data_IF_757055706571
#
_entry.id   IF_757055706571
#
_cell.length_a   1.000
_cell.length_b   1.000
_cell.length_c   1.000
_cell.angle_alpha   90.00
_cell.angle_beta   90.00
_cell.angle_gamma   90.00
#
_symmetry.space_group_name_H-M   'P 1'
#
loop_
_entity.id
_entity.type
_entity.pdbx_description
1 polymer ?
#
# COMPACT_ATOMS: atom_id res chain seq x y z
N UNK A 1 9.39 -62.25 29.17
CA UNK A 1 9.49 -61.02 28.12
C UNK A 1 10.84 -60.95 27.31
N UNK A 2 10.73 -61.25 25.82
CA UNK A 2 11.86 -61.63 25.09
C UNK A 2 12.49 -60.18 24.65
N UNK A 3 13.56 -59.80 24.56
CA UNK A 3 14.80 -59.91 23.57
C UNK A 3 14.19 -58.21 22.65
N UNK A 4 15.69 -58.00 22.49
CA UNK A 4 16.61 -57.05 21.45
C UNK A 4 16.29 -55.36 20.87
N UNK A 5 16.96 -55.09 20.29
CA UNK A 5 18.58 -54.51 20.44
C UNK A 5 18.84 -53.45 19.21
N UNK A 6 20.22 -52.85 19.38
CA UNK A 6 20.37 -52.14 18.60
C UNK A 6 20.02 -50.65 18.70
N UNK A 7 21.09 -49.88 18.99
CA UNK A 7 22.89 -49.65 19.28
C UNK A 7 22.35 -49.20 17.73
N UNK A 8 22.98 -47.44 17.31
CA UNK A 8 24.66 -47.52 16.97
C UNK A 8 24.94 -45.85 16.55
N UNK A 9 25.71 -45.05 17.36
CA UNK A 9 26.25 -43.63 16.62
C UNK A 9 26.56 -43.19 15.53
N UNK A 10 27.19 -42.31 15.15
CA UNK A 10 28.31 -41.37 14.88
C UNK A 10 28.05 -40.18 13.98
N UNK A 11 28.85 -39.45 14.34
CA UNK A 11 29.28 -37.97 13.54
C UNK A 11 30.57 -38.68 12.69
N UNK A 12 30.10 -37.97 11.48
CA UNK A 12 31.24 -37.50 10.54
C UNK A 12 30.97 -36.18 10.07
N UNK A 13 31.87 -35.33 10.04
CA UNK A 13 31.99 -34.29 8.83
C UNK A 13 33.11 -34.49 7.68
N UNK A 14 32.24 -33.98 6.62
CA UNK A 14 33.76 -34.03 5.69
C UNK A 14 33.49 -32.57 5.37
N UNK A 15 34.60 -31.87 4.68
CA UNK A 15 35.18 -30.55 4.11
C UNK A 15 35.22 -30.42 2.59
N UNK A 16 34.80 -29.48 1.96
CA UNK A 16 35.61 -28.49 1.32
C UNK A 16 36.19 -29.30 -0.09
N UNK A 17 35.46 -28.31 -1.10
CA UNK A 17 36.42 -27.97 -2.76
C UNK A 17 36.33 -28.86 -4.01
N UNK A 18 36.06 -27.83 -4.38
CA UNK A 18 36.23 -27.09 -5.95
C UNK A 18 36.94 -28.27 -7.03
N UNK A 19 36.20 -27.68 -8.23
CA UNK A 19 36.64 -27.59 -9.29
C UNK A 19 36.11 -28.21 -10.70
N UNK A 20 35.16 -27.91 -11.30
CA UNK A 20 35.31 -27.93 -13.09
C UNK A 20 35.41 -29.46 -13.90
N UNK A 21 34.62 -29.36 -14.96
CA UNK A 21 35.07 -29.39 -16.36
C UNK A 21 33.26 -29.88 -16.68
N UNK A 22 33.42 -29.02 -17.85
CA UNK A 22 31.96 -28.86 -18.79
C UNK A 22 31.74 -30.18 -19.80
N UNK A 23 31.01 -30.29 -20.40
CA UNK A 23 30.86 -30.56 -21.90
C UNK A 23 29.63 -29.63 -22.66
N UNK A 24 29.69 -29.54 -23.89
CA UNK A 24 29.65 -28.10 -24.89
C UNK A 24 28.24 -27.81 -24.98
N UNK A 25 27.42 -26.92 -25.30
CA UNK A 25 26.64 -26.21 -26.12
C UNK A 25 25.64 -27.03 -26.93
N UNK A 26 24.96 -26.93 -27.29
CA UNK A 26 23.57 -27.09 -28.53
C UNK A 26 22.69 -26.04 -28.35
N UNK A 27 22.77 -24.58 -28.40
CA UNK A 27 21.99 -23.46 -28.90
C UNK A 27 20.95 -24.15 -28.96
N UNK A 28 19.88 -24.02 -28.63
CA UNK A 28 18.72 -23.29 -29.16
C UNK A 28 17.97 -22.17 -27.87
N UNK A 29 18.84 -21.08 -29.30
CA UNK A 29 17.75 -19.52 -28.83
C UNK A 29 16.73 -19.47 -27.74
N UNK A 30 16.23 -19.13 -27.21
CA UNK A 30 15.84 -18.14 -26.45
C UNK A 30 16.22 -17.94 -25.18
N UNK A 31 17.16 -16.86 -25.22
CA UNK A 31 17.11 -16.12 -23.64
C UNK A 31 15.82 -15.51 -23.19
N UNK A 32 15.89 -16.28 -21.66
CA UNK A 32 14.59 -15.70 -21.42
C UNK A 32 15.42 -14.53 -20.90
N UNK A 33 15.17 -13.29 -21.84
CA UNK A 33 15.62 -12.19 -21.07
C UNK A 33 15.09 -11.70 -19.94
N UNK A 34 15.71 -11.64 -19.37
CA UNK A 34 15.07 -10.75 -17.80
C UNK A 34 13.84 -9.70 -17.85
N UNK A 35 12.43 -10.24 -17.66
CA UNK A 35 11.35 -9.63 -18.30
C UNK A 35 11.00 -8.81 -16.37
N UNK A 36 12.07 -8.31 -15.93
CA UNK A 36 12.33 -7.48 -14.72
C UNK A 36 12.11 -6.36 -15.24
N UNK A 37 11.60 -5.75 -16.73
CA UNK A 37 11.75 -4.11 -17.11
C UNK A 37 9.72 -4.08 -17.02
N UNK A 38 9.13 -4.45 -15.99
CA UNK A 38 7.97 -3.87 -16.60
C UNK A 38 7.32 -2.54 -15.89
N UNK A 39 7.78 -1.48 -16.93
CA UNK A 39 7.10 -0.61 -16.46
C UNK A 39 7.71 0.60 -15.91
N UNK A 40 8.55 1.17 -16.45
CA UNK A 40 9.06 2.75 -15.76
C UNK A 40 7.84 3.77 -16.15
N UNK A 41 7.75 4.15 -14.66
CA UNK A 41 6.94 5.73 -14.55
C UNK A 41 5.20 5.78 -14.82
N UNK A 42 4.29 5.26 -14.10
CA UNK A 42 2.82 5.29 -14.25
C UNK A 42 2.77 5.44 -12.92
N UNK A 43 2.42 4.60 -12.39
CA UNK A 43 1.48 4.10 -10.68
C UNK A 43 2.48 3.54 -9.75
N UNK A 44 3.03 4.86 -8.84
CA UNK A 44 3.56 4.40 -7.34
C UNK A 44 2.86 3.58 -6.21
N UNK A 45 2.70 2.18 -6.24
CA UNK A 45 2.38 1.72 -5.31
C UNK A 45 2.42 1.80 -3.57
N UNK A 46 2.29 2.50 -2.37
CA UNK A 46 1.86 2.91 -1.11
C UNK A 46 2.10 1.79 -0.30
N UNK A 47 3.19 1.27 0.28
CA UNK A 47 2.88 0.54 1.35
C UNK A 47 3.09 0.74 2.96
N UNK A 48 3.56 1.92 3.02
CA UNK A 48 3.65 3.11 4.43
C UNK A 48 4.32 3.61 4.58
N UNK A 49 3.63 4.94 5.37
CA UNK A 49 3.23 6.24 5.26
C UNK A 49 2.71 6.69 4.19
N UNK A 50 2.83 8.46 4.13
CA UNK A 50 1.71 9.28 3.36
C UNK A 50 3.27 9.62 2.03
N UNK A 51 2.36 9.48 0.97
CA UNK A 51 3.39 9.94 -0.52
C UNK A 51 2.77 10.47 -0.85
N UNK A 52 3.75 11.50 -1.88
CA UNK A 52 3.28 12.37 -2.29
C UNK A 52 3.12 12.52 -3.82
N UNK A 53 2.38 12.86 -4.92
CA UNK A 53 2.88 13.09 -6.50
C UNK A 53 2.60 14.03 -7.05
N UNK A 54 2.82 14.75 -8.02
CA UNK A 54 2.89 15.68 -8.72
C UNK A 54 1.82 15.57 -9.97
N UNK A 55 1.92 16.81 -11.04
CA UNK A 55 0.73 16.43 -11.79
C UNK A 55 0.74 15.20 -13.19
N UNK A 56 1.75 14.24 -13.09
CA UNK A 56 2.08 14.05 -14.15
C UNK A 56 2.17 12.12 -13.46
N UNK A 57 2.14 12.55 -12.71
CA UNK A 57 2.10 10.94 -11.36
C UNK A 57 0.19 10.33 -11.23
N UNK A 58 0.78 8.80 -11.69
CA UNK A 58 -0.58 8.14 -10.70
C UNK A 58 0.19 7.73 -9.37
N UNK A 59 -1.15 7.69 -7.84
CA UNK A 59 -0.76 7.37 -6.82
C UNK A 59 -1.43 6.28 -6.56
N UNK A 60 -1.35 5.10 -6.07
CA UNK A 60 -2.27 4.22 -5.41
C UNK A 60 -1.75 3.41 -4.19
N UNK A 61 -2.77 3.10 -3.53
CA UNK A 61 -2.72 1.99 -2.61
C UNK A 61 -3.83 0.69 -2.28
N UNK A 62 -3.01 0.03 -1.95
CA UNK A 62 -4.38 -1.66 -1.96
C UNK A 62 -4.48 -2.05 -0.98
N UNK A 63 -5.03 -2.96 -0.56
CA UNK A 63 -5.49 -3.77 0.62
C UNK A 63 -5.97 -2.91 1.92
N UNK A 64 -7.27 -2.23 0.89
CA UNK A 64 -8.17 -1.09 2.01
C UNK A 64 -8.89 -2.69 2.25
N UNK A 65 -9.07 -3.75 2.22
CA UNK A 65 -10.28 -4.17 3.26
C UNK A 65 -9.76 -4.44 4.47
N UNK A 66 -8.47 -4.15 5.32
CA UNK A 66 -7.97 -3.64 6.67
C UNK A 66 -8.06 -2.75 7.08
N UNK A 67 -7.50 -2.01 6.55
CA UNK A 67 -6.89 -0.78 6.18
C UNK A 67 -7.68 0.43 5.64
N UNK A 68 -7.65 1.37 6.36
CA UNK A 68 -8.50 2.97 5.86
C UNK A 68 -7.02 2.94 5.09
N UNK A 69 -8.18 4.37 3.86
CA UNK A 69 -6.92 5.16 3.30
C UNK A 69 -7.29 6.88 3.02
N UNK A 70 -6.51 7.32 3.19
CA UNK A 70 -6.90 9.04 2.35
C UNK A 70 -6.15 9.60 1.80
N UNK A 71 -6.63 10.42 0.98
CA UNK A 71 -6.11 11.21 -0.15
C UNK A 71 -6.27 12.28 -0.18
N UNK A 72 -5.65 13.63 -0.49
CA UNK A 72 -5.84 14.51 -1.22
C UNK A 72 -5.20 15.25 -2.59
N UNK A 73 -5.70 15.80 -2.92
CA UNK A 73 -5.59 16.83 -4.76
C UNK A 73 -6.40 17.69 -4.38
N UNK A 74 -4.87 18.44 -5.12
CA UNK A 74 -4.85 19.54 -5.58
C UNK A 74 -4.52 20.32 -6.89
N UNK A 75 -4.58 21.74 -6.86
CA UNK A 75 -3.81 22.28 -7.85
C UNK A 75 -2.13 23.14 -7.20
N UNK A 76 -1.08 22.80 -7.97
CA UNK A 76 -0.02 23.76 -7.67
C UNK A 76 0.64 24.56 -8.61
N UNK A 77 1.01 25.44 -8.63
CA UNK A 77 1.24 26.32 -9.90
C UNK A 77 3.01 26.11 -10.43
N UNK A 78 3.91 25.73 -9.18
CA UNK A 78 4.55 24.77 -10.62
C UNK A 78 4.41 23.44 -11.05
N UNK A 79 4.94 22.93 -12.36
CA UNK A 79 4.41 21.73 -12.77
C UNK A 79 4.92 20.49 -12.22
N UNK A 80 6.39 20.70 -11.05
CA UNK A 80 6.77 19.57 -10.35
C UNK A 80 6.67 19.79 -8.67
N UNK A 81 5.65 20.75 -8.87
CA UNK A 81 4.92 20.48 -7.85
C UNK A 81 4.17 19.64 -6.95
N UNK A 82 3.85 18.92 -5.76
CA UNK A 82 3.27 18.00 -5.19
C UNK A 82 1.57 18.58 -5.50
N UNK A 83 1.03 17.50 -6.08
CA UNK A 83 -0.54 17.92 -5.97
C UNK A 83 -1.26 17.15 -5.19
N UNK A 84 -0.23 15.62 -4.69
CA UNK A 84 -1.07 14.83 -5.04
C UNK A 84 -0.61 14.21 -3.80
N UNK A 85 -1.43 13.85 -2.23
CA UNK A 85 -0.82 12.76 -1.28
C UNK A 85 -1.26 12.36 -0.62
N UNK A 86 -1.08 10.69 -0.43
CA UNK A 86 -2.30 9.33 -0.24
C UNK A 86 -1.56 8.83 0.74
N UNK A 87 -2.40 8.17 2.16
CA UNK A 87 -1.68 7.54 3.09
C UNK A 87 -2.73 6.40 3.02
N UNK A 88 -1.69 4.91 3.17
CA UNK A 88 -2.25 3.56 3.70
C UNK A 88 -2.20 4.09 5.02
N UNK A 89 -3.62 3.81 5.72
CA UNK A 89 -3.27 3.80 7.11
C UNK A 89 -3.39 2.34 8.33
N UNK A 90 -2.47 1.97 8.53
CA UNK A 90 -2.31 1.02 9.34
C UNK A 90 -2.42 1.36 10.50
N UNK A 91 -3.72 0.16 11.22
CA UNK A 91 -4.28 0.13 12.61
C UNK A 91 -3.12 0.46 13.77
N UNK A 92 -1.67 -0.42 13.21
CA UNK A 92 -1.27 -0.55 14.54
C UNK A 92 -0.61 1.38 14.90
N UNK A 93 0.08 2.22 13.87
CA UNK A 93 0.52 3.03 13.81
C UNK A 93 -0.45 4.41 12.79
N UNK A 94 -1.89 4.73 13.01
CA UNK A 94 -2.76 5.21 12.06
C UNK A 94 -2.68 6.45 12.57
N UNK A 95 -1.62 7.08 13.84
CA UNK A 95 -1.77 8.62 14.41
C UNK A 95 -0.68 9.16 14.12
N UNK A 96 0.59 8.65 13.74
CA UNK A 96 1.50 8.78 12.97
C UNK A 96 1.77 8.74 11.12
N UNK A 97 1.22 7.82 10.76
CA UNK A 97 0.68 8.08 9.61
C UNK A 97 -0.21 8.70 9.00
N UNK A 98 -1.20 9.51 9.80
CA UNK A 98 -2.16 10.74 9.22
C UNK A 98 -1.93 12.12 9.48
N UNK A 99 -0.73 11.68 10.77
CA UNK A 99 0.00 13.35 11.13
C UNK A 99 1.14 13.52 10.33
N UNK A 100 2.11 12.57 9.88
CA UNK A 100 2.41 12.32 8.38
C UNK A 100 1.97 13.24 6.98
N UNK A 101 0.93 12.13 6.62
CA UNK A 101 -0.26 12.60 5.61
C UNK A 101 -0.64 14.56 5.88
N UNK A 102 -0.78 15.47 6.97
CA UNK A 102 -1.39 16.26 7.33
C UNK A 102 -0.11 17.63 6.72
N UNK A 103 0.79 16.70 7.50
CA UNK A 103 2.10 17.56 7.01
C UNK A 103 2.38 17.59 5.91
N UNK A 104 2.40 16.38 4.78
CA UNK A 104 3.10 16.72 3.90
C UNK A 104 1.53 17.41 2.82
N UNK A 105 0.39 17.41 3.31
CA UNK A 105 -0.17 18.53 2.49
C UNK A 105 -0.19 19.92 3.07
N UNK A 106 0.37 20.23 3.79
CA UNK A 106 0.84 21.56 4.09
C UNK A 106 1.74 22.01 3.75
N UNK A 107 2.68 21.05 3.50
CA UNK A 107 4.21 21.81 2.82
C UNK A 107 4.25 21.53 1.55
N UNK A 108 2.80 20.22 1.08
CA UNK A 108 2.52 20.42 -0.73
C UNK A 108 2.62 22.12 -1.26
N UNK A 109 1.72 22.79 -0.68
CA UNK A 109 1.43 24.32 -1.05
C UNK A 109 0.39 24.26 -2.01
N UNK A 110 -0.09 23.49 -2.27
CA UNK A 110 -1.48 22.87 -3.02
C UNK A 110 -2.34 23.74 -2.84
N UNK A 111 -3.15 24.11 -4.09
CA UNK A 111 -4.03 25.03 -3.16
C UNK A 111 -5.92 24.12 -3.72
N UNK A 112 -6.88 24.63 -3.68
CA UNK A 112 -8.05 23.75 -4.47
C UNK A 112 -8.18 22.29 -3.98
N UNK A 113 -7.81 21.98 -2.43
CA UNK A 113 -8.13 20.60 -2.33
C UNK A 113 -9.16 20.28 -2.14
N UNK A 114 -9.13 18.62 -2.80
CA UNK A 114 -10.12 17.82 -2.58
C UNK A 114 -9.54 16.52 -1.36
N UNK A 115 -10.29 16.38 -0.24
CA UNK A 115 -10.01 15.05 0.25
C UNK A 115 -11.19 13.69 0.15
N UNK A 116 -10.31 12.60 -0.22
CA UNK A 116 -11.58 11.39 -0.36
C UNK A 116 -10.87 10.87 1.22
N UNK A 117 -11.96 9.97 1.83
CA UNK A 117 -11.60 9.04 2.73
C UNK A 117 -12.27 8.23 2.80
N UNK A 118 -11.19 6.85 2.69
CA UNK A 118 -11.70 5.50 2.48
C UNK A 118 -11.68 4.50 4.20
N UNK A 119 -12.71 3.95 4.43
CA UNK A 119 -12.92 3.95 5.50
C UNK A 119 -13.60 2.64 6.02
N UNK A 120 -12.79 1.59 6.62
CA UNK A 120 -13.81 0.35 7.09
C UNK A 120 -15.38 0.89 7.94
N UNK A 121 -16.17 0.03 7.57
CA UNK A 121 -17.41 0.10 9.05
C UNK A 121 -17.22 -0.34 9.92
N UNK A 122 -16.53 0.10 10.88
CA UNK A 122 -16.65 -0.26 12.23
C UNK A 122 -17.67 -1.38 13.18
N UNK A 123 -18.92 -1.10 12.46
CA UNK A 123 -20.07 -2.17 12.96
C UNK A 123 -19.86 -3.44 12.25
N UNK A 124 -19.29 -3.79 11.57
CA UNK A 124 -19.42 -5.01 10.45
C UNK A 124 -18.13 -5.31 10.84
N UNK A 125 -16.90 -4.63 11.35
CA UNK A 125 -15.78 -5.49 12.09
C UNK A 125 -15.58 -6.75 12.97
N UNK A 126 -15.02 -7.39 13.55
CA UNK A 126 -14.91 -8.05 14.29
C UNK A 126 -15.35 -7.24 15.93
N UNK A 127 -16.01 -8.00 16.69
CA UNK A 127 -16.11 -6.97 17.98
C UNK A 127 -15.12 -6.73 18.81
N UNK A 128 -13.97 -7.25 18.75
CA UNK A 128 -12.53 -7.16 19.52
C UNK A 128 -12.26 -5.78 19.03
N UNK A 129 -12.31 -5.31 17.55
CA UNK A 129 -11.71 -4.47 16.60
C UNK A 129 -12.45 -3.08 16.67
N UNK A 130 -13.84 -3.19 16.49
CA UNK A 130 -14.71 -2.34 16.50
C UNK A 130 -14.24 -0.66 17.08
N UNK A 131 -14.38 -0.73 18.29
CA UNK A 131 -13.29 0.82 19.18
C UNK A 131 -12.05 1.44 18.45
N UNK A 132 -11.36 0.18 18.22
CA UNK A 132 -9.92 0.66 17.30
C UNK A 132 -9.92 0.98 15.36
N UNK A 133 -11.12 0.18 15.46
CA UNK A 133 -11.48 0.81 14.04
C UNK A 133 -12.20 2.47 13.98
N UNK A 134 -13.29 2.60 15.18
CA UNK A 134 -13.95 3.63 15.20
C UNK A 134 -12.86 4.94 15.23
N UNK A 135 -12.07 4.90 16.38
CA UNK A 135 -11.03 5.86 16.52
C UNK A 135 -10.06 5.76 15.51
N UNK A 136 -9.66 4.67 14.58
CA UNK A 136 -9.35 5.01 13.37
C UNK A 136 -9.82 5.92 12.43
N UNK A 137 -11.24 5.97 12.28
CA UNK A 137 -12.01 6.47 11.28
C UNK A 137 -12.12 7.87 11.67
N UNK A 138 -12.77 8.20 13.06
CA UNK A 138 -12.26 9.60 13.54
C UNK A 138 -11.34 10.48 13.56
N UNK A 139 -10.29 9.21 13.56
CA UNK A 139 -8.95 10.44 13.50
C UNK A 139 -8.06 10.78 11.97
N UNK A 140 -9.15 10.08 10.73
CA UNK A 140 -8.63 10.13 9.99
C UNK A 140 -9.86 11.41 9.15
N UNK A 141 -11.15 10.96 9.79
CA UNK A 141 -11.57 12.65 9.70
C UNK A 141 -11.40 13.73 10.18
N UNK A 142 -10.66 13.49 11.41
CA UNK A 142 -10.34 14.98 12.12
C UNK A 142 -8.87 15.03 11.45
N UNK A 143 -8.19 14.44 10.78
CA UNK A 143 -7.25 14.92 9.58
C UNK A 143 -7.28 15.27 8.55
N UNK A 144 -8.65 14.96 8.24
CA UNK A 144 -8.69 15.58 6.96
C UNK A 144 -9.93 17.10 7.44
N UNK A 145 -10.30 17.29 8.17
CA UNK A 145 -10.93 18.77 8.92
C UNK A 145 -9.24 19.62 9.16
N UNK A 146 -8.54 19.28 9.77
CA UNK A 146 -6.93 20.08 9.40
C UNK A 146 -6.77 20.73 8.39
N UNK A 147 -6.87 19.75 7.00
CA UNK A 147 -6.46 20.16 5.71
C UNK A 147 -7.72 21.24 5.07
N UNK A 148 -8.83 20.63 5.05
CA UNK A 148 -9.58 21.19 4.62
C UNK A 148 -11.06 21.10 5.47
N UNK A 149 -11.95 22.06 4.81
CA UNK A 149 -13.27 22.51 5.66
C UNK A 149 -14.43 21.46 5.95
N UNK A 150 -13.92 20.59 4.55
CA UNK A 150 -15.09 19.62 4.12
C UNK A 150 -14.40 18.51 3.60
N UNK A 151 -14.79 17.34 2.97
CA UNK A 151 -14.31 15.98 2.99
C UNK A 151 -15.57 14.67 2.55
N UNK A 152 -14.95 14.13 1.33
CA UNK A 152 -15.91 13.13 1.18
C UNK A 152 -15.46 11.67 1.75
N UNK A 153 -16.51 10.81 2.25
CA UNK A 153 -16.61 9.57 2.54
C UNK A 153 -16.66 8.27 1.93
N UNK A 154 -15.81 7.23 1.28
CA UNK A 154 -16.08 6.24 0.74
C UNK A 154 -16.25 4.77 1.41
N UNK A 155 -17.11 4.62 2.27
CA UNK A 155 -17.01 3.29 3.18
C UNK A 155 -17.22 1.89 2.76
N UNK A 156 -16.61 1.03 3.14
CA UNK A 156 -16.60 -0.48 3.13
C UNK A 156 -16.95 -1.06 4.03
N UNK A 157 -18.35 -2.08 3.16
CA UNK A 157 -19.85 -2.40 4.49
C UNK A 157 -19.07 -3.78 4.84
N UNK A 158 -18.59 -4.49 3.88
CA UNK A 158 -18.04 -6.29 3.40
C UNK A 158 -17.10 -6.40 3.79
N UNK A 159 -16.40 -6.18 4.82
CA UNK A 159 -14.90 -6.53 5.11
C UNK A 159 -14.55 -8.27 4.48
N UNK A 160 -15.55 -9.17 4.68
CA UNK A 160 -15.30 -9.96 4.13
C UNK A 160 -15.25 -10.12 2.45
N UNK A 161 -15.59 -9.40 1.69
CA UNK A 161 -15.34 -9.44 0.39
C UNK A 161 -13.87 -9.10 -0.21
N UNK A 162 -13.87 -9.69 -0.99
CA UNK A 162 -12.39 -9.51 -1.88
C UNK A 162 -11.78 -8.75 -1.86
N UNK A 163 -10.57 -8.45 -1.17
CA UNK A 163 -9.40 -7.27 -0.95
C UNK A 163 -8.89 -6.51 -2.55
N UNK A 164 -8.75 -7.29 -3.22
CA UNK A 164 -7.72 -7.28 -4.50
C UNK A 164 -8.45 -5.85 -4.97
N UNK A 165 -9.36 -5.91 -5.29
CA UNK A 165 -10.20 -5.27 -6.15
C UNK A 165 -10.42 -3.42 -5.24
N UNK A 166 -10.79 -3.18 -3.92
CA UNK A 166 -10.52 -1.99 -3.72
C UNK A 166 -8.83 -0.96 -3.67
N UNK A 167 -9.03 -0.54 -4.70
CA UNK A 167 -7.92 0.36 -4.76
C UNK A 167 -8.15 1.72 -4.64
N UNK A 168 -7.39 2.38 -3.63
CA UNK A 168 -7.39 3.85 -4.17
C UNK A 168 -6.65 4.85 -4.70
N UNK A 169 -6.97 5.42 -5.54
CA UNK A 169 -6.06 6.10 -6.90
C UNK A 169 -6.65 7.27 -6.59
N UNK A 170 -5.15 7.88 -7.16
CA UNK A 170 -5.31 9.31 -7.71
C UNK A 170 -5.13 9.39 -9.00
N UNK A 171 -5.81 9.82 -10.17
CA UNK A 171 -5.18 9.82 -11.74
C UNK A 171 -4.03 10.88 -11.88
N UNK A 172 -3.31 10.90 -13.19
CA UNK A 172 -2.83 12.13 -13.83
C UNK A 172 -3.69 13.49 -13.88
N UNK A 173 -4.67 13.31 -14.13
CA UNK A 173 -5.99 14.39 -13.64
C UNK A 173 -6.17 14.60 -12.57
N UNK A 174 -5.87 14.28 -11.18
CA UNK A 174 -6.34 14.60 -9.78
C UNK A 174 -7.42 14.10 -9.30
N UNK A 175 -8.72 13.40 -10.90
CA UNK A 175 -9.73 12.36 -10.11
C UNK A 175 -9.25 11.11 -9.58
N UNK A 176 -10.05 10.97 -8.15
CA UNK A 176 -9.85 10.15 -7.32
C UNK A 176 -10.93 8.97 -7.61
N UNK A 177 -10.62 7.63 -7.75
CA UNK A 177 -11.35 6.95 -7.57
C UNK A 177 -11.15 5.14 -6.31
N UNK A 178 -12.28 4.81 -6.07
CA UNK A 178 -12.11 4.03 -4.87
C UNK A 178 -12.56 2.57 -6.36
N UNK A 179 -11.95 1.65 -6.14
CA UNK A 179 -12.50 -0.05 -6.85
C UNK A 179 -13.02 0.58 -8.11
N UNK A 180 -11.66 1.16 -9.13
CA UNK A 180 -12.15 1.62 -10.33
C UNK A 180 -13.12 2.58 -10.81
N UNK A 181 -13.87 3.10 -9.94
CA UNK A 181 -14.90 3.54 -9.74
C UNK A 181 -14.64 5.56 -9.14
N UNK A 182 -15.05 6.37 -10.30
CA UNK A 182 -14.61 7.51 -9.87
C UNK A 182 -15.60 7.84 -9.04
N UNK A 183 -14.80 8.82 -7.71
CA UNK A 183 -15.46 9.02 -6.36
C UNK A 183 -15.44 10.54 -6.51
N UNK A 184 -14.54 11.34 -7.13
CA UNK A 184 -14.32 13.33 -6.79
C UNK A 184 -13.51 13.88 -8.24
#
# INVERSE_FOLDING_TARGET
>A
MLFKNLFVAALCAIQASAAVITPQVKESSHALEPSAILVSRADKLIEAGAETGTINDSIYTHGLATCPGIVASGKHKKKDGVTKVLAHVRCGNFKNHLDDWVNKVHASGMTDIKVLIYILDHTKVDKGLQATQKMINDYAKSSAMKVKSGYAVATRTDPAAPSPQDKLRVDKAGAIYVADKKAL
#
